data_IF_559603063705
#
_entry.id   IF_559603063705
#
_cell.length_a   1.000
_cell.length_b   1.000
_cell.length_c   1.000
_cell.angle_alpha   90.00
_cell.angle_beta   90.00
_cell.angle_gamma   90.00
#
_symmetry.space_group_name_H-M   'P 1'
#
loop_
_entity.id
_entity.type
_entity.pdbx_description
1 polymer ?
#
# COMPACT_ATOMS: atom_id res chain seq x y z
N UNK A 1 -17.51 5.39 51.69
CA UNK A 1 -15.92 4.45 52.15
C UNK A 1 -15.80 3.26 51.40
N UNK A 2 -14.93 3.31 50.37
CA UNK A 2 -14.83 2.36 49.44
C UNK A 2 -13.93 3.55 48.28
N UNK A 3 -13.06 2.99 48.18
CA UNK A 3 -11.79 4.20 47.30
C UNK A 3 -10.29 3.48 47.47
N UNK A 4 -9.42 3.64 47.05
CA UNK A 4 -8.82 3.57 45.45
C UNK A 4 -7.41 2.12 45.40
N UNK A 5 -7.99 1.83 44.09
CA UNK A 5 -6.47 0.66 44.31
C UNK A 5 -5.85 1.86 43.02
N UNK A 6 -5.20 2.07 43.25
CA UNK A 6 -3.47 2.78 41.90
C UNK A 6 -2.42 1.84 41.94
N UNK A 7 -2.39 1.30 40.91
CA UNK A 7 -1.18 0.84 40.01
C UNK A 7 0.00 1.83 40.06
N UNK A 8 1.29 1.47 39.50
CA UNK A 8 2.31 1.35 38.72
C UNK A 8 2.89 2.75 38.35
N UNK A 9 3.97 2.74 39.02
CA UNK A 9 5.58 3.28 38.08
C UNK A 9 6.41 3.62 39.07
N UNK A 10 7.40 2.53 38.94
CA UNK A 10 8.69 2.20 39.48
C UNK A 10 9.82 2.75 38.56
N UNK A 11 10.49 3.59 38.45
CA UNK A 11 11.76 3.99 37.62
C UNK A 11 12.64 3.53 38.23
N UNK A 12 13.84 2.51 38.22
CA UNK A 12 14.92 2.75 38.81
C UNK A 12 15.67 3.33 38.96
N UNK A 13 16.81 3.78 39.79
CA UNK A 13 17.57 4.69 40.33
C UNK A 13 18.90 3.86 39.72
N UNK A 14 19.86 4.13 39.29
CA UNK A 14 21.56 3.77 38.95
C UNK A 14 22.22 4.39 39.31
N UNK A 15 23.54 4.43 40.58
CA UNK A 15 24.18 4.57 41.20
C UNK A 15 25.46 4.53 39.78
N UNK A 16 26.42 5.47 40.45
CA UNK A 16 28.15 5.35 40.06
C UNK A 16 29.01 4.01 40.31
N UNK A 17 30.24 3.58 39.91
CA UNK A 17 31.07 2.93 40.12
C UNK A 17 31.80 2.98 38.97
N UNK A 18 32.51 3.31 38.72
CA UNK A 18 34.25 3.43 39.06
C UNK A 18 34.79 2.23 38.85
N UNK A 19 35.76 1.97 38.14
CA UNK A 19 37.04 0.81 37.44
C UNK A 19 37.17 0.27 36.59
N UNK A 20 38.15 0.65 35.64
CA UNK A 20 39.04 -0.13 34.94
C UNK A 20 39.35 -0.66 33.83
N UNK A 21 39.51 -0.14 32.55
CA UNK A 21 39.99 -0.69 31.42
C UNK A 21 41.12 -2.18 31.07
N UNK A 22 41.51 -2.65 30.03
CA UNK A 22 42.27 -3.00 29.24
C UNK A 22 42.07 -3.12 27.92
N UNK A 23 43.17 -2.41 27.21
CA UNK A 23 43.27 -2.45 25.51
C UNK A 23 44.30 -3.37 25.25
N UNK A 24 44.01 -4.12 24.32
CA UNK A 24 44.21 -4.79 22.81
C UNK A 24 44.96 -4.42 21.96
N UNK A 25 45.83 -4.35 21.08
CA UNK A 25 45.70 -3.91 19.83
C UNK A 25 46.67 -5.48 19.15
N UNK A 26 46.57 -5.20 17.52
CA UNK A 26 46.92 -5.73 16.74
C UNK A 26 46.62 -5.23 15.10
N UNK A 27 47.94 -4.37 14.71
CA UNK A 27 48.41 -4.68 13.26
C UNK A 27 48.41 -5.77 12.50
N UNK A 28 48.27 -5.50 11.15
CA UNK A 28 49.38 -4.76 10.39
C UNK A 28 49.54 -4.10 8.96
N UNK A 29 50.87 -3.94 8.31
CA UNK A 29 51.39 -3.94 7.23
C UNK A 29 51.23 -2.19 6.54
N UNK A 30 52.15 -1.74 5.92
CA UNK A 30 53.44 -2.05 5.58
C UNK A 30 54.08 -1.01 4.48
N UNK A 31 55.31 -0.94 4.32
CA UNK A 31 56.15 0.06 3.75
C UNK A 31 55.73 0.18 1.93
N UNK A 32 56.20 2.06 1.76
CA UNK A 32 56.27 2.28 0.35
C UNK A 32 57.26 3.83 -0.17
N UNK A 33 58.65 3.37 0.19
CA UNK A 33 59.45 4.27 -0.50
C UNK A 33 59.11 5.63 -1.13
N UNK A 34 60.06 7.25 -1.02
CA UNK A 34 60.31 7.37 -1.97
C UNK A 34 59.96 9.06 -2.53
N UNK A 35 60.56 9.94 -2.63
CA UNK A 35 60.77 11.20 -3.18
C UNK A 35 61.11 12.38 -2.59
N UNK A 36 62.47 12.82 -3.68
CA UNK A 36 62.88 14.25 -3.28
C UNK A 36 61.87 15.58 -3.31
N UNK A 37 62.63 16.40 -2.71
CA UNK A 37 62.22 17.93 -2.65
C UNK A 37 62.13 18.71 -4.26
N UNK A 38 61.82 19.91 -4.95
CA UNK A 38 62.42 21.19 -3.44
C UNK A 38 61.03 21.84 -3.90
N UNK A 39 61.27 23.35 -2.28
CA UNK A 39 61.16 24.91 -2.31
C UNK A 39 59.79 25.49 -3.16
N UNK A 40 59.92 26.56 -2.17
CA UNK A 40 59.22 27.98 -2.26
C UNK A 40 57.90 27.68 -1.89
N UNK A 41 57.37 28.40 -0.58
CA UNK A 41 57.79 30.37 -0.06
C UNK A 41 56.83 30.56 0.65
N UNK A 42 56.72 31.64 0.87
CA UNK A 42 55.82 32.67 1.93
C UNK A 42 55.92 32.49 3.25
N UNK A 43 56.29 33.48 3.60
CA UNK A 43 56.07 34.11 5.31
C UNK A 43 54.68 34.30 5.31
N UNK A 44 54.23 34.09 6.43
CA UNK A 44 52.93 34.74 6.66
C UNK A 44 53.16 34.41 8.18
N UNK A 45 53.53 35.65 9.03
CA UNK A 45 53.33 35.85 10.62
C UNK A 45 52.03 35.80 11.21
N UNK A 46 51.58 34.41 11.36
CA UNK A 46 50.83 34.62 12.32
C UNK A 46 50.88 34.82 13.79
N UNK A 47 50.21 35.98 14.03
CA UNK A 47 50.01 36.61 15.67
C UNK A 47 49.83 35.53 16.32
N UNK A 48 50.26 34.68 17.21
CA UNK A 48 49.87 33.79 17.89
C UNK A 48 48.88 34.72 19.03
N UNK A 49 47.80 34.71 19.56
CA UNK A 49 46.63 35.01 20.72
C UNK A 49 47.18 34.34 21.72
N UNK A 50 47.35 35.13 23.07
CA UNK A 50 47.72 34.38 24.37
C UNK A 50 46.76 33.69 24.85
N UNK A 51 47.62 31.76 24.99
CA UNK A 51 46.96 30.69 24.84
C UNK A 51 46.34 31.15 26.52
N UNK A 52 45.02 30.80 26.67
CA UNK A 52 44.13 30.94 27.71
C UNK A 52 44.03 29.39 28.69
N UNK A 53 44.94 30.05 29.78
CA UNK A 53 45.68 29.30 31.20
C UNK A 53 44.07 28.30 31.70
N UNK A 54 43.86 27.24 31.23
CA UNK A 54 43.06 25.64 31.50
C UNK A 54 42.29 24.92 30.96
N UNK A 55 43.85 24.08 29.92
CA UNK A 55 43.26 23.22 29.45
C UNK A 55 44.54 22.01 29.17
N UNK A 56 44.74 20.95 30.11
CA UNK A 56 45.34 20.24 30.33
C UNK A 56 46.01 19.45 28.67
N UNK A 57 47.34 19.57 28.48
CA UNK A 57 47.65 19.80 26.91
C UNK A 57 48.38 18.18 26.80
N UNK A 58 47.75 17.55 27.66
CA UNK A 58 48.30 15.99 27.71
C UNK A 58 47.46 14.94 27.80
N UNK A 59 46.45 15.16 26.71
CA UNK A 59 45.08 14.01 26.66
C UNK A 59 45.80 12.79 26.39
N UNK A 60 46.79 12.22 26.02
CA UNK A 60 47.65 11.12 25.88
C UNK A 60 49.22 10.91 26.22
N UNK A 61 48.96 10.49 27.77
CA UNK A 61 50.21 9.98 28.49
C UNK A 61 50.84 9.02 27.27
N UNK A 62 51.67 9.35 26.22
CA UNK A 62 52.22 8.63 25.49
C UNK A 62 53.84 8.04 26.84
N UNK A 63 53.45 6.93 27.38
CA UNK A 63 54.55 6.41 28.38
C UNK A 63 55.94 5.96 27.86
N UNK A 64 56.99 7.02 28.04
CA UNK A 64 58.38 6.85 27.41
C UNK A 64 58.70 5.34 27.42
N UNK A 65 59.45 5.30 26.18
CA UNK A 65 59.82 3.60 26.00
C UNK A 65 60.51 3.12 27.10
N UNK A 66 61.08 3.67 28.27
CA UNK A 66 62.05 3.93 29.36
C UNK A 66 61.38 4.05 30.31
N UNK A 67 59.76 3.83 30.21
CA UNK A 67 58.86 3.77 31.48
C UNK A 67 58.32 2.11 32.10
N UNK A 68 59.65 1.93 33.35
CA UNK A 68 59.52 0.83 33.91
C UNK A 68 58.34 -0.19 33.44
N UNK A 69 56.88 0.28 33.20
CA UNK A 69 55.74 -0.53 32.87
C UNK A 69 55.63 -0.96 31.84
N UNK A 70 56.18 -0.56 30.88
CA UNK A 70 56.09 -1.04 29.13
C UNK A 70 57.39 -1.83 28.86
N UNK A 71 58.52 -1.61 29.86
CA UNK A 71 60.01 -2.70 29.90
C UNK A 71 59.55 -4.13 30.16
N UNK A 72 58.43 -4.67 31.10
CA UNK A 72 57.88 -5.85 31.49
C UNK A 72 56.98 -6.40 30.18
N UNK A 73 56.01 -5.77 29.48
CA UNK A 73 55.11 -5.45 28.41
C UNK A 73 56.20 -5.97 26.91
N UNK A 74 57.00 -5.21 26.87
CA UNK A 74 57.64 -6.01 25.09
C UNK A 74 58.14 -7.56 25.44
N UNK A 75 57.84 -7.91 24.09
CA UNK A 75 58.10 -9.25 24.33
C UNK A 75 59.52 -9.56 23.94
N UNK A 76 60.46 -9.74 25.58
CA UNK A 76 61.57 -10.10 25.80
C UNK A 76 61.95 -11.68 25.28
N UNK A 77 60.96 -11.86 24.40
CA UNK A 77 61.33 -13.74 23.97
C UNK A 77 62.32 -13.48 22.66
N UNK A 78 62.75 -12.44 22.32
CA UNK A 78 63.67 -12.48 21.42
C UNK A 78 64.96 -12.03 22.47
N UNK A 79 65.15 -11.77 23.28
CA UNK A 79 66.31 -11.31 23.99
C UNK A 79 66.53 -12.79 24.93
N UNK A 80 65.69 -13.24 25.50
CA UNK A 80 65.36 -14.74 26.20
C UNK A 80 65.91 -15.84 25.38
N UNK A 81 65.44 -15.90 23.79
CA UNK A 81 66.29 -16.85 22.81
C UNK A 81 67.12 -16.51 22.40
N UNK A 82 67.91 -15.06 22.37
CA UNK A 82 69.36 -14.89 22.39
C UNK A 82 69.90 -15.52 23.41
N UNK A 83 69.68 -15.27 24.71
CA UNK A 83 70.13 -15.40 25.91
C UNK A 83 70.46 -17.46 26.09
N UNK A 84 69.18 -17.64 25.87
CA UNK A 84 69.05 -19.49 25.06
C UNK A 84 70.20 -19.97 24.77
N UNK A 85 70.53 -19.23 22.93
CA UNK A 85 71.36 -19.59 22.60
C UNK A 85 72.78 -19.65 22.86
N UNK A 86 73.00 -18.71 23.44
CA UNK A 86 74.31 -17.89 23.85
C UNK A 86 74.35 -18.85 25.05
N UNK A 87 74.06 -19.50 25.77
CA UNK A 87 74.15 -20.50 26.91
C UNK A 87 74.21 -21.64 26.12
N UNK A 88 73.53 -22.30 25.24
CA UNK A 88 73.66 -23.82 24.66
C UNK A 88 75.00 -23.55 23.60
N UNK A 89 75.32 -22.36 23.10
CA UNK A 89 76.51 -22.52 22.35
C UNK A 89 77.68 -22.37 22.97
N UNK A 90 77.92 -21.59 24.23
CA UNK A 90 79.16 -21.90 24.79
C UNK A 90 78.74 -23.08 25.77
N UNK A 91 77.70 -24.01 26.06
CA UNK A 91 77.63 -25.39 26.60
C UNK A 91 78.42 -26.21 25.46
N UNK A 92 77.89 -26.36 24.76
CA UNK A 92 78.46 -27.20 23.49
C UNK A 92 79.41 -26.47 22.57
N UNK A 93 80.22 -25.42 23.04
CA UNK A 93 81.68 -25.18 22.65
C UNK A 93 82.37 -25.96 23.42
N UNK A 94 82.13 -26.01 24.73
CA UNK A 94 82.59 -26.25 26.00
C UNK A 94 82.55 -28.01 26.20
N UNK A 95 81.18 -28.40 25.56
CA UNK A 95 81.41 -29.39 25.26
C UNK A 95 81.80 -30.29 24.41
N UNK A 96 82.16 -29.74 23.10
CA UNK A 96 83.12 -29.97 21.92
C UNK A 96 84.28 -30.00 22.03
N UNK A 97 84.86 -28.89 22.95
CA UNK A 97 86.40 -28.65 23.24
C UNK A 97 86.61 -29.82 24.31
N UNK A 98 86.05 -30.49 24.87
CA UNK A 98 86.15 -31.59 26.06
C UNK A 98 86.48 -33.19 25.54
N UNK A 99 85.51 -32.59 24.19
CA UNK A 99 85.10 -33.89 23.58
C UNK A 99 86.63 -34.16 22.73
N UNK A 100 86.85 -32.83 21.78
CA UNK A 100 88.16 -32.71 21.13
C UNK A 100 88.97 -33.25 22.10
N UNK A 101 89.69 -32.56 23.18
CA UNK A 101 90.75 -32.11 24.13
C UNK A 101 90.78 -34.24 24.54
N UNK A 102 89.96 -34.47 24.62
CA UNK A 102 90.09 -35.88 25.71
C UNK A 102 89.42 -37.15 24.31
N UNK A 103 89.39 -36.67 22.84
CA UNK A 103 88.91 -37.72 21.95
C UNK A 103 87.28 -38.01 22.32
N UNK A 104 86.76 -38.14 21.65
CA UNK A 104 85.59 -39.58 21.55
C UNK A 104 86.04 -41.13 22.08
N UNK A 105 86.15 -41.15 22.53
CA UNK A 105 86.39 -42.17 23.58
C UNK A 105 85.42 -43.08 23.56
N UNK A 106 83.89 -43.03 22.90
CA UNK A 106 83.17 -43.93 22.77
C UNK A 106 82.92 -44.82 22.17
N UNK A 107 83.39 -46.08 22.52
CA UNK A 107 82.59 -46.87 21.94
C UNK A 107 81.47 -47.64 22.48
N UNK A 108 80.23 -47.54 21.86
CA UNK A 108 79.47 -47.23 22.32
C UNK A 108 78.49 -48.83 23.16
N UNK A 109 79.70 -49.95 22.14
CA UNK A 109 79.67 -51.32 22.63
C UNK A 109 80.13 -51.38 24.41
N UNK A 110 81.87 -50.71 24.17
CA UNK A 110 82.14 -50.77 25.23
C UNK A 110 81.46 -50.26 26.77
N UNK A 111 80.51 -48.95 26.25
CA UNK A 111 80.12 -48.04 26.86
C UNK A 111 78.50 -49.04 27.87
N UNK A 112 77.86 -49.17 27.02
CA UNK A 112 76.80 -50.60 27.44
C UNK A 112 77.32 -51.16 27.98
N UNK A 113 78.17 -52.25 27.82
CA UNK A 113 79.05 -53.44 28.78
C UNK A 113 79.31 -52.19 30.17
N UNK A 114 80.03 -51.46 30.31
CA UNK A 114 80.54 -50.40 31.52
C UNK A 114 79.33 -49.92 32.53
N UNK A 115 78.17 -49.97 31.66
CA UNK A 115 76.89 -49.34 31.82
C UNK A 115 76.02 -50.45 32.69
N UNK A 116 76.28 -51.88 32.48
CA UNK A 116 75.57 -53.41 32.75
C UNK A 116 76.36 -54.41 33.83
N UNK A 117 78.06 -53.94 33.65
CA UNK A 117 78.89 -54.90 34.65
C UNK A 117 80.38 -53.54 34.98
N UNK A 118 79.76 -53.24 36.23
CA UNK A 118 81.57 -52.91 37.36
C UNK A 118 81.57 -51.96 37.34
N UNK A 119 80.88 -50.63 37.19
CA UNK A 119 81.36 -49.44 38.05
C UNK A 119 80.51 -48.27 37.93
N UNK A 120 79.42 -47.63 39.00
CA UNK A 120 78.74 -46.57 38.62
C UNK A 120 79.23 -45.55 38.54
N UNK A 121 79.36 -45.09 37.59
CA UNK A 121 79.45 -43.30 37.72
C UNK A 121 77.76 -43.11 37.16
N UNK A 122 76.93 -43.26 38.31
CA UNK A 122 75.86 -43.26 38.57
C UNK A 122 75.26 -41.86 37.43
N UNK A 123 75.97 -40.61 37.39
CA UNK A 123 75.95 -39.21 37.06
C UNK A 123 75.93 -39.31 35.35
N UNK A 124 76.80 -39.80 34.85
CA UNK A 124 76.66 -40.26 33.98
C UNK A 124 75.93 -41.30 33.08
N UNK A 125 75.96 -42.69 33.63
CA UNK A 125 74.55 -43.55 33.40
C UNK A 125 73.34 -43.15 33.53
N UNK A 126 73.00 -42.16 33.92
CA UNK A 126 71.85 -41.69 34.26
C UNK A 126 71.63 -40.31 32.78
N UNK A 127 72.30 -39.33 32.96
CA UNK A 127 72.55 -38.20 31.62
C UNK A 127 72.11 -39.26 30.32
N UNK A 128 72.47 -40.40 29.60
CA UNK A 128 71.82 -40.76 28.10
C UNK A 128 70.40 -40.67 28.35
N UNK A 129 70.22 -41.87 29.72
CA UNK A 129 68.50 -41.96 29.24
C UNK A 129 67.82 -40.73 29.50
N UNK A 130 67.81 -39.86 30.19
CA UNK A 130 67.53 -38.66 30.67
C UNK A 130 67.83 -37.80 29.20
N UNK A 131 68.83 -37.73 28.61
CA UNK A 131 68.72 -37.46 27.53
C UNK A 131 67.61 -37.85 25.95
N UNK A 132 67.94 -38.94 26.01
CA UNK A 132 66.93 -39.63 25.35
C UNK A 132 65.36 -39.36 25.82
N UNK A 133 65.02 -39.44 26.67
CA UNK A 133 63.80 -39.33 27.58
C UNK A 133 63.32 -37.81 26.77
N UNK A 134 64.17 -36.44 27.27
CA UNK A 134 64.19 -35.37 26.70
C UNK A 134 64.12 -35.33 24.96
N UNK A 135 64.57 -36.09 24.41
CA UNK A 135 64.77 -35.76 22.90
C UNK A 135 62.91 -36.60 22.50
N UNK A 136 62.90 -37.95 23.05
CA UNK A 136 61.28 -38.35 22.79
C UNK A 136 60.26 -37.32 23.18
N UNK A 137 60.44 -36.68 24.32
CA UNK A 137 59.03 -35.82 24.72
C UNK A 137 58.88 -34.54 23.64
N UNK A 138 60.02 -34.31 23.61
CA UNK A 138 60.88 -32.74 22.31
C UNK A 138 60.00 -33.36 21.13
N UNK A 139 60.10 -34.73 20.72
CA UNK A 139 59.41 -35.13 19.27
C UNK A 139 57.87 -35.62 19.08
N UNK A 140 57.49 -36.08 20.75
CA UNK A 140 56.64 -36.23 21.01
C UNK A 140 54.96 -34.75 20.97
N UNK A 141 55.77 -33.52 21.56
CA UNK A 141 55.26 -32.38 21.59
C UNK A 141 55.31 -31.97 20.00
N UNK A 142 56.38 -31.89 19.63
CA UNK A 142 56.26 -31.75 17.97
C UNK A 142 54.88 -32.58 16.98
N UNK A 143 54.56 -33.91 17.33
CA UNK A 143 53.72 -34.55 17.04
C UNK A 143 52.35 -33.99 17.19
N UNK A 144 52.44 -33.79 18.44
CA UNK A 144 50.92 -33.29 19.11
C UNK A 144 50.52 -31.75 18.48
N UNK A 145 51.69 -31.05 18.23
CA UNK A 145 51.71 -29.82 17.99
C UNK A 145 51.21 -29.95 16.72
N UNK A 146 51.53 -30.41 15.91
CA UNK A 146 51.26 -31.06 14.04
C UNK A 146 50.19 -31.56 14.02
N UNK A 147 49.45 -32.69 15.22
CA UNK A 147 47.76 -32.88 14.88
C UNK A 147 47.31 -31.83 15.16
N UNK A 148 47.61 -30.99 16.42
CA UNK A 148 46.42 -29.95 16.94
C UNK A 148 46.72 -29.03 15.84
N UNK A 149 47.38 -28.75 15.01
CA UNK A 149 47.38 -27.56 14.02
C UNK A 149 46.19 -27.78 12.22
N UNK A 150 46.89 -29.45 12.44
CA UNK A 150 45.90 -29.75 11.34
C UNK A 150 44.42 -30.35 11.70
N UNK A 151 44.40 -30.47 12.87
CA UNK A 151 42.80 -30.32 13.34
C UNK A 151 41.79 -28.97 13.31
N UNK A 152 43.17 -27.88 13.73
CA UNK A 152 42.69 -26.75 13.79
C UNK A 152 42.22 -26.48 11.98
N UNK A 153 42.69 -26.91 11.22
CA UNK A 153 42.44 -26.53 10.17
C UNK A 153 41.49 -26.82 9.44
N UNK A 154 41.21 -28.10 9.63
CA UNK A 154 40.14 -29.02 9.07
C UNK A 154 38.66 -28.05 9.94
N UNK A 155 38.78 -27.87 11.57
CA UNK A 155 37.76 -27.15 12.04
C UNK A 155 37.55 -25.83 10.73
N UNK A 156 38.63 -25.07 10.64
CA UNK A 156 38.23 -23.80 9.85
C UNK A 156 37.65 -24.06 8.69
N UNK A 157 38.33 -24.68 8.32
CA UNK A 157 37.43 -25.45 6.49
C UNK A 157 36.49 -25.45 6.30
N UNK A 158 35.90 -26.63 7.45
CA UNK A 158 34.10 -26.63 7.97
C UNK A 158 33.42 -25.46 8.82
N UNK A 159 33.85 -24.78 9.03
CA UNK A 159 33.30 -23.42 9.64
C UNK A 159 33.52 -22.44 7.93
N UNK A 160 34.10 -22.20 7.27
CA UNK A 160 34.10 -21.38 6.08
C UNK A 160 33.23 -22.10 5.24
N UNK A 161 32.48 -23.30 4.71
CA UNK A 161 32.08 -24.10 4.28
C UNK A 161 30.56 -23.93 4.77
N UNK A 162 30.46 -24.01 6.31
CA UNK A 162 29.36 -23.53 6.64
C UNK A 162 28.92 -22.29 6.46
N UNK A 163 29.67 -21.39 6.91
CA UNK A 163 29.38 -19.68 6.52
C UNK A 163 29.10 -19.59 5.13
N UNK A 164 29.76 -20.38 4.14
CA UNK A 164 29.45 -20.48 2.58
C UNK A 164 27.73 -20.90 2.46
N UNK A 165 27.66 -22.00 2.88
CA UNK A 165 25.94 -22.33 3.22
C UNK A 165 25.12 -21.40 3.38
N UNK A 166 25.59 -20.73 4.76
CA UNK A 166 24.38 -19.93 5.11
C UNK A 166 24.20 -18.51 4.54
N UNK A 167 25.37 -18.09 3.67
CA UNK A 167 25.16 -17.21 3.13
C UNK A 167 24.77 -17.26 1.40
N UNK A 168 24.49 -18.50 0.97
CA UNK A 168 24.02 -19.14 -0.12
C UNK A 168 22.49 -18.95 0.58
N UNK A 169 21.74 -19.45 1.63
CA UNK A 169 20.59 -19.77 2.30
C UNK A 169 20.15 -18.47 1.83
N UNK A 170 21.12 -17.28 2.79
CA UNK A 170 20.35 -15.80 3.42
C UNK A 170 20.16 -15.59 1.69
N UNK A 171 21.05 -15.27 0.92
CA UNK A 171 20.61 -15.15 -1.02
C UNK A 171 19.67 -15.48 -1.47
N UNK A 172 18.98 -16.84 -1.20
CA UNK A 172 17.45 -17.72 -1.49
C UNK A 172 16.51 -17.03 -0.16
N UNK A 173 16.73 -16.63 0.91
CA UNK A 173 15.69 -15.94 1.42
C UNK A 173 15.70 -14.39 1.08
N UNK A 174 16.37 -13.87 0.83
CA UNK A 174 16.34 -12.41 0.26
C UNK A 174 15.88 -12.20 -1.25
N UNK A 175 15.48 -13.34 -2.34
CA UNK A 175 15.32 -13.41 -3.16
C UNK A 175 13.65 -14.14 -2.94
N UNK A 176 13.72 -14.67 -2.14
CA UNK A 176 12.12 -14.84 -1.97
C UNK A 176 11.15 -13.88 -1.00
N UNK A 177 11.63 -12.97 -0.01
CA UNK A 177 11.42 -11.57 0.11
C UNK A 177 11.17 -10.93 -0.93
N UNK A 178 11.99 -10.55 -1.87
CA UNK A 178 11.53 -10.08 -2.92
C UNK A 178 10.57 -10.09 -3.56
N UNK A 179 10.56 -11.46 -4.42
CA UNK A 179 9.17 -11.75 -4.69
C UNK A 179 8.31 -12.36 -4.02
N UNK A 180 7.97 -12.13 -2.77
CA UNK A 180 6.69 -11.93 -2.08
C UNK A 180 6.30 -10.44 -1.75
N UNK A 181 7.42 -9.27 -1.53
CA UNK A 181 6.99 -8.11 -1.82
C UNK A 181 6.55 -7.71 -3.30
N UNK A 182 6.91 -8.14 -4.16
CA UNK A 182 6.30 -8.14 -5.68
C UNK A 182 4.69 -8.29 -5.73
N UNK A 183 4.51 -9.45 -4.81
CA UNK A 183 2.84 -10.29 -5.13
C UNK A 183 2.22 -9.24 -4.34
N UNK A 184 2.78 -9.15 -2.84
CA UNK A 184 1.74 -7.94 -2.18
C UNK A 184 1.76 -6.48 -2.81
N UNK A 185 2.83 -6.43 -3.58
CA UNK A 185 2.33 -4.68 -4.10
C UNK A 185 1.57 -4.82 -5.38
N UNK A 186 1.56 -6.26 -6.26
CA UNK A 186 0.60 -6.78 -7.07
C UNK A 186 -0.99 -6.68 -6.09
N UNK A 187 -0.90 -7.53 -5.36
CA UNK A 187 -2.21 -7.75 -4.63
C UNK A 187 -2.98 -6.20 -4.15
N UNK A 188 -2.13 -5.52 -3.44
CA UNK A 188 -2.51 -4.09 -3.40
C UNK A 188 -3.14 -3.03 -4.65
N UNK A 189 -2.30 -3.52 -6.02
CA UNK A 189 -3.01 -2.97 -6.79
C UNK A 189 -4.05 -3.44 -7.48
N UNK A 190 -4.37 -4.69 -7.29
CA UNK A 190 -5.82 -5.53 -7.67
C UNK A 190 -6.99 -5.08 -6.48
N UNK A 191 -6.50 -5.02 -5.39
CA UNK A 191 -8.02 -4.19 -4.71
C UNK A 191 -8.07 -2.60 -5.18
N UNK A 192 -7.11 -1.94 -5.20
CA UNK A 192 -7.34 -0.54 -5.79
C UNK A 192 -8.32 -0.16 -7.23
N UNK A 193 -7.85 -1.64 -7.98
CA UNK A 193 -8.45 -1.61 -9.24
C UNK A 193 -9.81 -1.93 -8.96
N UNK A 194 -10.14 -3.02 -8.06
CA UNK A 194 -10.97 -3.64 -7.24
C UNK A 194 -12.29 -2.36 -6.67
N UNK A 195 -11.59 -1.37 -5.71
CA UNK A 195 -12.18 -0.37 -5.40
C UNK A 195 -12.76 0.69 -6.07
N UNK A 196 -11.85 0.82 -7.36
CA UNK A 196 -12.60 1.77 -8.48
C UNK A 196 -13.97 1.56 -9.09
N UNK A 197 -13.34 0.09 -9.35
CA UNK A 197 -14.86 -0.46 -10.18
C UNK A 197 -15.67 -0.14 -9.28
N UNK A 198 -16.39 -0.72 -8.15
CA UNK A 198 -17.19 -0.72 -6.79
C UNK A 198 -17.48 0.88 -6.87
N UNK A 199 -16.75 1.32 -7.09
CA UNK A 199 -17.05 3.30 -7.37
C UNK A 199 -17.62 3.60 -7.91
N UNK A 200 -17.20 3.50 -9.14
CA UNK A 200 -17.94 3.30 -10.71
C UNK A 200 -19.46 3.00 -10.52
N UNK A 201 -19.78 1.46 -9.95
CA UNK A 201 -20.99 0.58 -9.94
C UNK A 201 -22.11 1.30 -8.88
N UNK A 202 -21.20 1.95 -7.80
CA UNK A 202 -22.15 2.45 -7.49
C UNK A 202 -22.63 4.10 -7.56
N UNK A 203 -21.42 4.39 -7.87
CA UNK A 203 -21.91 5.81 -9.45
C UNK A 203 -23.35 5.45 -10.20
N UNK A 204 -22.73 4.19 -10.67
CA UNK A 204 -23.79 4.19 -11.78
C UNK A 204 -25.17 3.65 -11.51
N UNK A 205 -25.42 3.00 -10.15
CA UNK A 205 -26.74 2.29 -9.63
C UNK A 205 -27.44 3.67 -8.90
N UNK A 206 -26.00 4.55 -8.63
CA UNK A 206 -26.81 6.21 -8.03
C UNK A 206 -28.00 6.76 -9.05
N UNK A 207 -26.89 6.93 -10.31
CA UNK A 207 -27.62 7.47 -11.55
C UNK A 207 -28.62 6.81 -12.35
N UNK A 208 -28.58 5.60 -12.16
CA UNK A 208 -29.98 4.77 -12.28
C UNK A 208 -31.19 5.01 -11.51
N UNK A 209 -31.15 5.46 -10.14
CA UNK A 209 -32.03 5.03 -9.19
C UNK A 209 -32.38 6.67 -9.78
N UNK A 210 -31.97 8.38 -9.73
CA UNK A 210 -32.40 9.45 -10.01
C UNK A 210 -33.32 9.52 -11.47
N UNK A 211 -32.30 8.25 -12.31
CA UNK A 211 -33.16 8.12 -13.74
C UNK A 211 -34.80 7.32 -13.72
N UNK A 212 -34.76 6.57 -12.58
CA UNK A 212 -35.82 5.73 -12.31
C UNK A 212 -36.82 6.51 -11.53
N UNK A 213 -36.56 7.77 -10.73
CA UNK A 213 -37.25 8.83 -10.25
C UNK A 213 -37.81 9.75 -10.71
N UNK A 214 -36.92 10.21 -11.72
CA UNK A 214 -37.19 11.11 -12.50
C UNK A 214 -38.60 10.41 -13.92
N UNK A 215 -38.20 9.31 -14.40
CA UNK A 215 -38.95 8.74 -15.35
C UNK A 215 -40.20 8.10 -14.44
N UNK A 216 -40.24 8.27 -12.94
CA UNK A 216 -41.77 7.77 -12.13
C UNK A 216 -42.35 9.08 -12.41
N UNK A 217 -41.85 9.79 -12.42
CA UNK A 217 -42.69 11.52 -12.16
C UNK A 217 -43.14 12.04 -13.50
N UNK A 218 -42.48 11.77 -14.51
CA UNK A 218 -42.68 11.94 -15.89
C UNK A 218 -44.33 10.62 -16.13
N UNK A 219 -44.40 9.96 -15.20
CA UNK A 219 -45.39 8.74 -15.77
C UNK A 219 -46.37 9.72 -15.39
N UNK A 220 -46.09 9.93 -14.05
CA UNK A 220 -47.49 10.30 -13.08
C UNK A 220 -47.96 11.93 -13.94
N UNK A 221 -47.05 12.42 -14.10
CA UNK A 221 -47.94 13.93 -14.67
C UNK A 221 -48.22 13.03 -16.31
N UNK A 222 -48.14 12.34 -16.68
CA UNK A 222 -49.08 11.97 -18.09
C UNK A 222 -49.83 10.91 -18.05
N UNK A 223 -50.13 10.62 -16.21
CA UNK A 223 -51.43 10.31 -16.11
C UNK A 223 -52.29 11.12 -15.73
N UNK A 224 -51.86 12.67 -15.24
CA UNK A 224 -53.15 13.29 -14.32
C UNK A 224 -53.36 13.98 -16.17
N UNK A 225 -52.26 14.06 -17.23
CA UNK A 225 -52.57 14.60 -18.42
C UNK A 225 -53.93 14.17 -18.99
N UNK A 226 -53.72 12.40 -18.92
CA UNK A 226 -55.09 11.61 -19.58
C UNK A 226 -55.73 11.23 -18.60
N UNK A 227 -55.94 11.56 -17.34
CA UNK A 227 -57.23 12.05 -16.47
C UNK A 227 -57.79 13.40 -17.24
N UNK A 228 -57.20 14.37 -17.24
CA UNK A 228 -57.90 15.35 -17.65
C UNK A 228 -58.36 15.74 -18.74
N UNK A 229 -57.70 14.92 -20.18
CA UNK A 229 -58.65 14.35 -21.61
C UNK A 229 -59.53 13.74 -21.35
N UNK A 230 -59.21 12.73 -20.33
CA UNK A 230 -60.78 11.73 -20.33
C UNK A 230 -61.79 12.32 -19.94
N UNK A 231 -61.62 13.71 -19.03
CA UNK A 231 -63.01 14.18 -18.71
C UNK A 231 -63.66 15.34 -19.36
N UNK A 232 -62.34 15.92 -19.99
CA UNK A 232 -63.16 16.53 -21.41
C UNK A 232 -63.62 16.07 -22.48
N UNK A 233 -63.24 14.74 -22.50
CA UNK A 233 -63.61 14.00 -23.62
C UNK A 233 -65.23 13.05 -23.39
N UNK A 234 -65.69 13.12 -22.07
CA UNK A 234 -66.38 12.81 -21.98
C UNK A 234 -67.45 14.06 -21.52
N UNK A 235 -67.14 15.03 -21.15
CA UNK A 235 -67.71 16.69 -21.33
C UNK A 235 -68.46 16.82 -22.75
N UNK A 236 -67.35 16.58 -23.90
CA UNK A 236 -67.69 16.69 -25.29
C UNK A 236 -68.55 16.22 -25.56
N UNK A 237 -68.24 14.55 -25.45
CA UNK A 237 -69.65 13.56 -25.39
C UNK A 237 -70.99 14.61 -24.91
N UNK A 238 -71.13 14.16 -24.15
CA UNK A 238 -72.42 15.02 -22.65
C UNK A 238 -72.94 16.13 -23.59
N UNK A 239 -71.96 17.35 -24.45
CA UNK A 239 -72.67 18.35 -25.23
C UNK A 239 -72.97 17.94 -26.20
N UNK A 240 -72.22 17.07 -27.21
CA UNK A 240 -72.81 16.21 -28.58
C UNK A 240 -74.22 15.78 -28.31
N UNK A 241 -74.33 14.90 -27.13
CA UNK A 241 -75.98 13.93 -27.07
C UNK A 241 -76.79 15.19 -26.75
N UNK A 242 -76.56 16.69 -25.60
CA UNK A 242 -77.37 17.82 -25.40
C UNK A 242 -77.51 18.28 -27.22
N UNK A 243 -76.41 18.78 -27.74
CA UNK A 243 -76.62 19.24 -29.29
C UNK A 243 -77.79 18.34 -30.34
N UNK A 244 -77.49 17.20 -29.85
CA UNK A 244 -78.43 15.89 -30.48
C UNK A 244 -80.15 16.35 -30.26
N UNK A 245 -80.06 16.54 -29.21
CA UNK A 245 -81.73 16.53 -28.26
C UNK A 245 -82.22 17.99 -28.68
N UNK A 246 -81.73 19.03 -28.70
CA UNK A 246 -81.71 20.07 -29.04
C UNK A 246 -82.18 20.20 -30.68
N UNK A 247 -81.41 19.57 -31.58
CA UNK A 247 -81.14 19.53 -33.37
C UNK A 247 -83.06 18.68 -33.02
N UNK A 248 -83.09 17.33 -32.08
CA UNK A 248 -83.97 16.80 -32.16
C UNK A 248 -86.03 17.21 -31.67
N UNK A 249 -85.65 18.29 -30.48
CA UNK A 249 -86.58 19.26 -30.35
C UNK A 249 -86.92 20.13 -31.65
N UNK A 250 -85.83 21.02 -32.21
CA UNK A 250 -86.15 22.05 -33.45
C UNK A 250 -86.54 21.37 -34.73
N UNK A 251 -86.48 20.03 -35.12
CA UNK A 251 -86.94 19.14 -35.92
C UNK A 251 -88.44 19.18 -35.98
N UNK A 252 -88.86 18.97 -34.37
CA UNK A 252 -90.15 18.72 -34.10
C UNK A 252 -90.88 19.57 -34.10
N UNK A 253 -90.59 21.01 -33.83
CA UNK A 253 -91.00 22.24 -33.62
C UNK A 253 -91.20 22.73 -35.07
N UNK A 254 -89.90 22.39 -36.27
CA UNK A 254 -90.81 22.16 -37.35
C UNK A 254 -91.38 21.94 -37.81
N UNK A 255 -91.72 20.45 -37.85
CA UNK A 255 -92.39 20.02 -38.04
C UNK A 255 -94.34 19.84 -37.55
N UNK A 256 -94.55 20.63 -36.11
CA UNK A 256 -95.40 21.27 -36.17
C UNK A 256 -96.05 22.38 -36.97
N UNK A 257 -94.78 23.45 -36.43
CA UNK A 257 -94.96 24.45 -37.29
C UNK A 257 -95.28 24.60 -39.14
N UNK A 258 -94.45 23.68 -39.64
CA UNK A 258 -94.92 23.10 -40.71
C UNK A 258 -96.71 23.03 -41.20
N UNK A 259 -96.86 21.23 -40.23
CA UNK A 259 -98.47 21.35 -39.46
C UNK A 259 -99.36 22.11 -39.51
N UNK A 260 -98.81 23.02 -38.55
CA UNK A 260 -99.95 24.52 -38.27
C UNK A 260 -99.71 25.72 -39.80
N UNK A 261 -98.90 25.67 -40.67
CA UNK A 261 -99.03 26.16 -41.68
C UNK A 261 -100.04 25.78 -42.67
N UNK A 262 -100.01 24.34 -42.64
CA UNK A 262 -100.75 23.88 -43.67
C UNK A 262 -102.18 23.64 -43.02
N UNK A 263 -102.60 23.48 -42.20
CA UNK A 263 -103.67 23.80 -41.50
C UNK A 263 -104.65 25.50 -41.72
N UNK A 264 -103.32 26.07 -41.76
CA UNK A 264 -103.95 28.04 -41.72
C UNK A 264 -104.16 27.96 -43.45
N UNK A 265 -103.05 27.11 -44.60
CA UNK A 265 -103.70 27.38 -45.67
C UNK A 265 -104.99 26.81 -46.01
N UNK A 266 -105.40 26.05 -45.38
CA UNK A 266 -106.33 25.27 -45.90
C UNK A 266 -107.75 26.30 -45.31
N UNK A 267 -107.71 26.47 -44.40
CA UNK A 267 -108.75 27.68 -43.65
C UNK A 267 -108.80 28.57 -44.48
N UNK A 268 -107.55 28.92 -44.76
CA UNK A 268 -107.30 30.11 -45.64
C UNK A 268 -108.51 30.13 -47.02
N UNK A 269 -108.07 28.74 -47.54
CA UNK A 269 -108.88 28.26 -48.94
C UNK A 269 -110.29 28.14 -48.54
N UNK A 270 -110.57 27.17 -47.62
CA UNK A 270 -112.09 27.28 -47.27
C UNK A 270 -112.71 28.82 -47.00
N UNK A 271 -112.13 29.60 -46.30
CA UNK A 271 -112.77 30.93 -46.43
C UNK A 271 -113.16 32.06 -47.73
N UNK A 272 -111.68 31.82 -48.38
CA UNK A 272 -111.55 32.38 -49.88
C UNK A 272 -113.26 31.50 -50.58
N UNK A 273 -113.03 30.29 -50.17
CA UNK A 273 -114.86 29.70 -51.21
C UNK A 273 -115.73 30.19 -50.71
N UNK A 274 -116.22 30.31 -49.17
CA UNK A 274 -116.79 30.91 -48.57
C UNK A 274 -116.93 32.23 -48.87
N UNK A 275 -116.47 33.33 -48.99
CA UNK A 275 -116.30 34.70 -49.64
C UNK A 275 -116.53 34.63 -51.11
N UNK A 276 -116.18 33.58 -51.91
CA UNK A 276 -116.91 33.43 -53.57
C UNK A 276 -118.05 32.89 -53.66
N UNK A 277 -118.60 32.14 -52.82
CA UNK A 277 -120.09 31.66 -52.66
C UNK A 277 -120.70 33.37 -52.22
N UNK A 278 -119.98 33.84 -51.04
CA UNK A 278 -121.08 34.93 -50.26
C UNK A 278 -120.95 35.91 -51.50
N UNK A 279 -120.08 36.38 -52.28
CA UNK A 279 -120.04 37.01 -53.15
C UNK A 279 -121.04 36.99 -54.63
N UNK A 280 -120.81 35.50 -54.86
CA UNK A 280 -122.40 34.96 -55.25
C UNK A 280 -123.50 35.00 -55.33
N UNK A 281 -123.82 34.63 -53.71
CA UNK A 281 -125.15 35.42 -53.51
C UNK A 281 -125.74 36.78 -53.35
N UNK A 282 -124.61 37.20 -53.55
CA UNK A 282 -124.73 38.91 -53.08
C UNK A 282 -125.15 39.41 -54.84
N UNK A 283 -124.44 38.85 -56.11
CA UNK A 283 -124.54 39.27 -57.39
C UNK A 283 -126.46 38.28 -57.84
N UNK A 284 -126.63 37.48 -56.81
CA UNK A 284 -127.97 36.58 -57.53
C UNK A 284 -129.05 37.61 -56.20
N UNK A 285 -128.75 38.23 -55.24
CA UNK A 285 -129.63 38.59 -54.50
C UNK A 285 -129.63 40.55 -55.17
N UNK A 286 -128.51 40.75 -55.90
CA UNK A 286 -128.83 42.07 -56.96
C UNK A 286 -129.61 41.94 -57.85
N UNK A 287 -129.12 41.08 -58.79
CA UNK A 287 -130.19 40.14 -60.04
C UNK A 287 -132.06 40.49 -59.74
N UNK A 288 -131.90 39.89 -58.58
CA UNK A 288 -133.25 39.58 -57.68
C UNK A 288 -133.96 41.04 -57.67
N UNK A 289 -133.03 41.85 -56.97
CA UNK A 289 -133.49 43.31 -56.07
C UNK A 289 -133.62 44.21 -58.54
N UNK A 290 -132.86 43.96 -58.92
CA UNK A 290 -132.85 44.86 -60.00
C UNK A 290 -134.19 44.19 -60.70
N UNK A 291 -134.31 42.88 -60.95
CA UNK A 291 -135.76 42.14 -61.38
C UNK A 291 -137.04 42.68 -60.98
N UNK A 292 -137.05 42.77 -59.70
CA UNK A 292 -137.97 43.65 -58.68
C UNK A 292 -138.01 45.21 -59.23
N UNK A 293 -136.63 45.53 -59.11
CA UNK A 293 -136.70 47.64 -59.74
C UNK A 293 -137.63 47.34 -61.36
N UNK A 294 -137.30 46.72 -62.14
CA UNK A 294 -138.12 46.65 -63.35
C UNK A 294 -139.44 45.89 -63.12
N UNK A 295 -139.64 44.97 -62.44
CA UNK A 295 -141.43 44.76 -61.72
C UNK A 295 -142.09 46.44 -61.73
N UNK A 296 -140.66 47.13 -60.76
CA UNK A 296 -141.74 48.21 -60.03
C UNK A 296 -141.87 49.30 -60.74
N UNK A 297 -140.59 49.28 -61.33
CA UNK A 297 -141.28 50.52 -62.82
C UNK A 297 -142.35 49.93 -63.87
N UNK A 298 -142.40 48.75 -64.56
CA UNK A 298 -143.51 48.32 -65.18
C UNK A 298 -145.17 48.72 -64.37
N UNK A 299 -144.94 48.53 -63.09
CA UNK A 299 -146.05 48.87 -62.22
C UNK A 299 -146.48 50.50 -62.20
N UNK A 300 -145.35 51.28 -62.52
CA UNK A 300 -145.54 52.78 -61.94
C UNK A 300 -145.89 53.09 -63.47
N UNK A 301 -145.08 52.60 -64.75
CA UNK A 301 -145.95 52.86 -65.93
C UNK A 301 -147.06 52.55 -66.03
N UNK A 302 -147.73 51.46 -65.48
CA UNK A 302 -149.37 50.88 -66.00
C UNK A 302 -150.19 52.59 -65.14
N UNK A 303 -149.73 52.75 -64.05
CA UNK A 303 -150.30 54.12 -63.02
C UNK A 303 -150.21 55.16 -63.50
N UNK A 304 -150.01 55.54 -64.79
CA UNK A 304 -150.07 57.16 -65.69
C UNK A 304 -150.89 57.00 -66.70
#
# INVERSE_FOLDING_TARGET
QAQILAGGAGTPIRAASMHQGQGQGQTPGRASLGGAGPASGSSQGSRHEPMRASTPVHTSGKSSYLSSERMWHEKHTGLVNLMGVIVVATNFRLALENALKYGLRYNPLRLLQSLTIGNPNIPLALCYPVMGLVAVLALLVEVAGARALRAEAALEEALRKKLAEADAAKAGLDDALKKTQAELDASKAREEALRASMGDEAAAKAAAGDAASKAAAERDALAEELRKLKEELDALKAARDALDADKAALAAKLGETEGNLGTTTKKLGDTEAELAAARKALEDARGALGDHGSKLADADEEMR
#
